data_IF_983714438494
#
_entry.id   IF_983714438494
#
_cell.length_a   1.000
_cell.length_b   1.000
_cell.length_c   1.000
_cell.angle_alpha   90.00
_cell.angle_beta   90.00
_cell.angle_gamma   90.00
#
_symmetry.space_group_name_H-M   'P 1'
#
loop_
_entity.id
_entity.type
_entity.pdbx_description
1 polymer ?
#
# COMPACT_ATOMS: atom_id res chain seq x y z
N UNK A 1 -7.44 28.41 24.99
CA UNK A 1 -6.87 29.51 24.01
C UNK A 1 -6.20 29.80 22.44
N UNK A 2 -6.74 28.66 21.86
CA UNK A 2 -6.84 28.35 20.45
C UNK A 2 -5.74 29.28 19.74
N UNK A 3 -4.23 28.76 20.32
CA UNK A 3 -3.44 30.24 19.65
C UNK A 3 -2.47 28.45 19.10
N UNK A 4 -2.47 29.04 18.05
CA UNK A 4 -1.81 28.08 16.68
C UNK A 4 -0.83 28.77 16.97
N UNK A 5 0.89 28.12 17.33
CA UNK A 5 1.77 28.22 17.02
C UNK A 5 2.07 27.87 16.10
N UNK A 6 2.39 28.67 15.10
CA UNK A 6 2.81 28.37 13.72
C UNK A 6 4.72 27.69 13.89
N UNK A 7 4.94 26.25 13.43
CA UNK A 7 6.32 25.14 13.59
C UNK A 7 6.80 26.46 12.33
N UNK A 8 7.75 26.75 12.32
CA UNK A 8 9.00 27.23 11.49
C UNK A 8 9.18 25.98 10.09
N UNK A 9 8.89 25.70 9.23
CA UNK A 9 9.07 24.95 8.04
C UNK A 9 11.01 24.78 7.86
N UNK A 10 11.26 24.39 8.23
CA UNK A 10 12.69 23.93 8.27
C UNK A 10 13.26 23.91 6.48
N UNK A 11 13.16 25.04 6.28
CA UNK A 11 13.60 24.51 4.61
C UNK A 11 14.73 25.81 4.61
N UNK A 12 15.69 24.90 3.60
CA UNK A 12 16.95 25.52 2.74
C UNK A 12 16.15 25.37 1.15
N UNK A 13 15.39 25.08 1.12
CA UNK A 13 14.76 24.94 -0.13
C UNK A 13 14.27 26.36 -0.29
N UNK A 14 14.85 27.14 -1.52
CA UNK A 14 14.48 28.09 -2.34
C UNK A 14 12.79 28.50 -2.77
N UNK A 15 11.83 29.10 -2.91
CA UNK A 15 10.70 29.10 -3.05
C UNK A 15 11.32 28.63 -5.32
N UNK A 16 11.96 29.64 -5.36
CA UNK A 16 12.26 29.18 -6.88
C UNK A 16 12.87 27.82 -7.37
N UNK A 17 12.64 27.30 -6.73
CA UNK A 17 13.18 25.73 -6.56
C UNK A 17 11.97 24.39 -6.89
N UNK A 18 10.79 25.43 -6.60
CA UNK A 18 9.16 24.90 -6.52
C UNK A 18 8.63 25.48 -7.65
N UNK A 19 8.89 24.40 -8.77
CA UNK A 19 8.41 24.67 -10.49
C UNK A 19 7.09 24.87 -10.33
N UNK A 20 6.12 25.54 -10.79
CA UNK A 20 4.59 25.54 -10.39
C UNK A 20 3.86 24.40 -9.89
N UNK A 21 3.80 24.71 -8.94
CA UNK A 21 2.33 23.59 -8.10
C UNK A 21 1.21 23.41 -8.97
N UNK A 22 1.18 22.56 -9.77
CA UNK A 22 0.10 22.40 -10.69
C UNK A 22 -0.59 21.90 -9.98
N UNK A 23 -2.23 22.10 -9.48
CA UNK A 23 -2.47 20.92 -8.53
C UNK A 23 -3.45 19.93 -10.00
N UNK A 24 -2.99 18.81 -9.88
CA UNK A 24 -3.06 17.55 -10.26
C UNK A 24 -2.60 16.19 -10.07
N UNK A 25 -3.06 15.94 -9.34
CA UNK A 25 -2.78 14.56 -8.46
C UNK A 25 -2.93 13.68 -9.87
N UNK A 26 -1.98 12.89 -9.67
CA UNK A 26 -1.76 12.16 -11.18
C UNK A 26 -3.16 10.74 -10.60
N UNK A 27 -3.33 10.27 -9.17
CA UNK A 27 -4.08 9.51 -8.55
C UNK A 27 -5.28 10.46 -7.57
N UNK A 28 -6.50 10.16 -7.77
CA UNK A 28 -7.12 10.82 -6.79
C UNK A 28 -8.44 9.35 -6.32
N UNK A 29 -8.68 9.87 -5.10
CA UNK A 29 -9.75 8.62 -4.94
C UNK A 29 -10.50 9.37 -3.90
N UNK A 30 -11.58 8.64 -3.90
CA UNK A 30 -12.95 9.76 -2.96
C UNK A 30 -13.66 7.88 -2.92
N UNK A 31 -13.94 7.65 -1.26
CA UNK A 31 -14.55 6.09 -0.66
C UNK A 31 -13.51 5.07 -1.03
N UNK A 32 -14.08 4.25 0.14
CA UNK A 32 -13.33 2.77 0.39
C UNK A 32 -13.97 1.80 -0.27
N UNK A 33 -13.27 0.70 0.33
CA UNK A 33 -13.77 -1.06 -0.50
C UNK A 33 -13.67 -1.28 1.17
N UNK A 34 -13.14 -0.83 2.24
CA UNK A 34 -12.87 -1.09 3.59
C UNK A 34 -12.05 -0.23 4.29
N UNK A 35 -12.62 -0.33 5.40
CA UNK A 35 -12.18 0.23 6.77
C UNK A 35 -12.34 -0.62 7.98
N UNK A 36 -11.05 -0.45 8.92
CA UNK A 36 -11.02 -1.32 10.07
C UNK A 36 -10.36 -0.93 11.04
N UNK A 37 -10.44 -0.58 12.20
CA UNK A 37 -9.99 -0.52 12.93
C UNK A 37 -10.23 -0.35 14.23
N UNK A 38 -9.00 -0.48 15.71
CA UNK A 38 -9.61 -0.64 17.15
C UNK A 38 -8.58 -0.23 17.84
N UNK A 39 -8.68 0.23 19.07
CA UNK A 39 -7.85 0.13 20.89
C UNK A 39 -7.10 -1.16 21.00
N UNK A 40 -6.10 -0.96 21.43
CA UNK A 40 -5.77 -2.03 22.25
C UNK A 40 -6.75 -2.59 23.75
N UNK A 41 -7.05 -0.89 24.19
CA UNK A 41 -8.50 -1.68 25.01
C UNK A 41 -9.93 -2.09 25.08
N UNK A 42 -10.00 -2.03 23.36
CA UNK A 42 -11.28 -2.79 22.48
C UNK A 42 -12.18 -2.22 22.36
N UNK A 43 -12.43 -0.52 22.26
CA UNK A 43 -12.89 -0.36 21.79
C UNK A 43 -12.77 -0.53 19.82
N UNK A 44 -13.99 0.43 19.28
CA UNK A 44 -13.38 0.09 17.57
C UNK A 44 -13.13 1.77 16.89
N UNK A 45 -12.64 1.47 15.71
CA UNK A 45 -12.35 2.83 14.68
C UNK A 45 -13.13 2.39 13.49
N UNK A 46 -14.12 2.89 12.91
CA UNK A 46 -15.11 2.93 12.21
C UNK A 46 -14.54 3.94 11.47
N UNK A 47 -14.78 4.00 9.95
CA UNK A 47 -14.50 5.37 9.22
C UNK A 47 -15.87 5.24 8.37
N UNK A 48 -16.54 6.45 7.83
CA UNK A 48 -17.30 6.96 6.95
C UNK A 48 -17.11 7.48 5.89
N UNK A 49 -15.49 7.79 5.63
CA UNK A 49 -15.13 9.18 5.09
C UNK A 49 -14.06 8.61 4.68
N UNK A 50 -13.02 8.39 3.64
CA UNK A 50 -11.82 8.51 2.94
C UNK A 50 -11.84 9.53 1.43
N UNK A 51 -10.86 10.39 1.30
CA UNK A 51 -10.35 10.82 -0.13
C UNK A 51 -8.72 10.91 0.14
N UNK A 52 -8.17 10.66 -1.22
CA UNK A 52 -6.76 10.34 -0.76
C UNK A 52 -6.55 11.02 -2.50
N UNK A 53 -4.32 11.53 -2.22
CA UNK A 53 -4.35 11.92 -3.15
C UNK A 53 -2.33 11.49 -3.20
N UNK A 54 -2.52 11.18 -4.93
CA UNK A 54 -0.82 10.98 -4.92
C UNK A 54 -0.40 12.16 -5.71
N UNK A 55 0.66 12.56 -5.49
CA UNK A 55 1.36 13.84 -6.32
C UNK A 55 2.56 12.75 -6.45
N UNK A 56 3.11 12.98 -8.35
CA UNK A 56 4.37 12.70 -8.59
C UNK A 56 5.16 13.65 -8.73
N UNK A 57 6.55 13.68 -8.83
CA UNK A 57 7.37 14.70 -8.89
C UNK A 57 8.10 14.16 -10.26
N UNK A 58 7.62 15.16 -11.06
CA UNK A 58 7.84 15.38 -12.64
C UNK A 58 9.05 14.57 -12.92
N UNK A 59 9.11 13.50 -14.02
CA UNK A 59 10.52 13.14 -14.04
C UNK A 59 11.52 11.74 -13.04
N UNK A 60 10.78 11.65 -11.36
CA UNK A 60 10.50 11.04 -10.50
C UNK A 60 10.07 9.71 -10.19
N UNK A 61 10.68 8.64 -10.00
CA UNK A 61 10.02 7.39 -9.64
C UNK A 61 9.43 7.84 -7.93
N UNK A 62 8.81 9.34 -7.38
CA UNK A 62 8.33 9.21 -5.88
C UNK A 62 8.02 10.27 -5.83
N UNK A 63 7.30 10.39 -4.75
CA UNK A 63 7.05 11.72 -4.57
C UNK A 63 6.01 11.77 -3.07
N UNK A 64 4.58 12.65 -2.99
CA UNK A 64 3.57 12.62 -1.65
C UNK A 64 2.18 12.07 -1.77
N UNK A 65 2.08 11.61 -0.94
CA UNK A 65 0.65 10.70 -0.50
C UNK A 65 0.14 11.38 0.34
N UNK A 66 -1.20 11.95 0.32
CA UNK A 66 -1.95 12.40 0.91
C UNK A 66 -3.10 11.72 1.07
N UNK A 67 -4.02 11.31 2.73
CA UNK A 67 -5.29 11.19 3.05
C UNK A 67 -6.02 11.83 3.92
N UNK A 68 -7.15 12.32 3.44
CA UNK A 68 -8.22 12.71 4.87
C UNK A 68 -9.10 11.60 4.76
N UNK A 69 -9.25 11.24 6.23
CA UNK A 69 -10.43 10.01 6.69
C UNK A 69 -11.00 10.39 8.00
N UNK A 70 -12.49 10.40 7.71
CA UNK A 70 -13.04 10.22 9.10
C UNK A 70 -13.89 9.43 9.74
N UNK A 71 -14.69 9.04 10.80
CA UNK A 71 -15.72 8.43 10.95
C UNK A 71 -15.74 8.70 12.85
N UNK A 72 -16.43 7.28 12.69
CA UNK A 72 -16.94 7.31 14.11
C UNK A 72 -16.21 6.10 15.09
N UNK A 73 -16.12 6.40 16.28
CA UNK A 73 -15.11 5.40 17.18
C UNK A 73 -15.46 4.71 18.57
N UNK A 74 -15.64 4.00 19.08
CA UNK A 74 -16.55 3.25 20.58
C UNK A 74 -15.13 3.69 21.38
N UNK A 75 -15.52 3.09 22.67
CA UNK A 75 -15.02 3.15 23.88
C UNK A 75 -15.16 1.20 23.67
N UNK A 76 -14.21 1.16 25.08
CA UNK A 76 -13.09 1.91 25.68
C UNK A 76 -11.77 2.12 24.72
N UNK A 77 -11.45 3.35 24.44
CA UNK A 77 -10.30 3.80 23.74
C UNK A 77 -9.10 4.03 24.35
N UNK A 78 -7.75 3.99 23.87
CA UNK A 78 -6.39 4.16 24.32
C UNK A 78 -5.44 4.54 23.42
N UNK A 79 -4.23 5.13 23.98
CA UNK A 79 -3.37 5.65 22.89
C UNK A 79 -2.62 4.78 21.88
N UNK A 80 -3.03 3.16 22.03
CA UNK A 80 -2.71 2.48 21.08
C UNK A 80 -3.68 2.30 20.62
N UNK A 81 -3.88 2.36 19.60
CA UNK A 81 -4.92 2.25 17.98
C UNK A 81 -3.90 1.86 16.60
N UNK A 82 -4.94 1.08 15.95
CA UNK A 82 -4.69 0.85 14.78
C UNK A 82 -5.87 0.77 13.77
N UNK A 83 -5.42 1.48 12.47
CA UNK A 83 -6.52 2.04 11.57
C UNK A 83 -5.69 1.06 10.23
N UNK A 84 -6.49 0.48 9.00
CA UNK A 84 -6.53 -0.32 8.18
C UNK A 84 -7.87 0.66 6.89
N UNK A 85 -6.94 0.84 6.16
CA UNK A 85 -8.32 1.70 4.73
C UNK A 85 -7.81 0.73 3.68
N UNK A 86 -8.22 -0.06 3.04
CA UNK A 86 -8.35 0.06 1.91
C UNK A 86 -9.43 0.87 0.41
N UNK A 87 -8.84 0.98 -0.47
CA UNK A 87 -9.72 1.71 -2.21
C UNK A 87 -8.96 0.55 -3.47
N UNK A 88 -10.07 0.17 -3.73
CA UNK A 88 -9.80 -0.62 -4.81
C UNK A 88 -11.31 0.11 -5.94
N UNK A 89 -10.40 1.03 -6.98
CA UNK A 89 -11.32 1.61 -7.91
C UNK A 89 -11.57 0.91 -9.29
N UNK A 90 -12.94 1.42 -9.63
CA UNK A 90 -13.33 0.47 -11.02
C UNK A 90 -13.14 1.49 -12.07
N UNK A 91 -12.63 0.20 -13.26
CA UNK A 91 -13.25 1.64 -14.57
C UNK A 91 -14.56 2.14 -14.96
N UNK A 92 -14.84 3.45 -15.53
CA UNK A 92 -16.12 3.94 -15.30
C UNK A 92 -17.49 3.32 -16.39
N UNK A 93 -17.29 2.35 -17.03
CA UNK A 93 -18.02 1.85 -18.15
C UNK A 93 -18.65 0.55 -18.25
N UNK A 94 -18.15 -0.70 -17.24
CA UNK A 94 -18.66 -1.68 -17.27
C UNK A 94 -17.99 -2.29 -16.80
N UNK A 95 -19.10 -2.33 -15.13
CA UNK A 95 -18.41 -2.97 -13.79
C UNK A 95 -17.55 -4.18 -14.08
N UNK A 96 -16.47 -4.29 -13.34
CA UNK A 96 -15.29 -5.39 -13.22
C UNK A 96 -13.99 -5.23 -13.25
N UNK A 97 -13.74 -4.26 -13.79
CA UNK A 97 -12.37 -4.14 -14.05
C UNK A 97 -11.33 -3.08 -12.99
N UNK A 98 -10.77 -3.32 -12.03
CA UNK A 98 -10.42 -2.18 -11.43
C UNK A 98 -8.85 -1.77 -11.86
N UNK A 99 -8.36 -0.88 -12.00
CA UNK A 99 -7.67 -0.08 -12.58
C UNK A 99 -6.03 0.78 -11.66
N UNK A 100 -7.25 0.59 -10.21
CA UNK A 100 -6.10 1.05 -9.28
C UNK A 100 -6.49 0.54 -7.73
N UNK A 101 -5.63 0.01 -6.89
CA UNK A 101 -5.49 -0.82 -5.81
C UNK A 101 -4.85 -0.25 -4.72
N UNK A 102 -4.98 0.58 -3.59
CA UNK A 102 -4.73 1.42 -2.97
C UNK A 102 -4.64 0.34 -1.23
N UNK A 103 -4.40 1.12 -0.46
CA UNK A 103 -4.07 0.53 0.94
C UNK A 103 -3.28 1.29 2.19
N UNK A 104 -3.57 1.88 3.42
CA UNK A 104 -3.00 1.84 4.30
C UNK A 104 -2.90 0.84 5.77
N UNK A 105 -2.10 0.86 6.32
CA UNK A 105 -2.27 0.81 8.18
C UNK A 105 -1.32 1.64 8.72
N UNK A 106 -2.21 1.94 9.53
CA UNK A 106 -1.64 3.00 10.59
C UNK A 106 -1.28 2.39 12.41
N UNK A 107 -0.29 2.78 13.09
CA UNK A 107 -0.03 1.97 13.96
C UNK A 107 0.08 3.36 14.64
N UNK A 108 -1.23 3.86 15.77
CA UNK A 108 -1.84 4.59 16.47
C UNK A 108 -0.57 4.72 17.90
N UNK A 109 -0.08 5.76 18.32
CA UNK A 109 0.41 5.93 19.78
C UNK A 109 0.23 7.10 20.45
N UNK A 110 -1.52 7.78 19.99
CA UNK A 110 -1.60 8.76 20.84
C UNK A 110 -3.57 8.74 20.54
N UNK A 111 -4.11 8.82 21.51
CA UNK A 111 -5.30 8.97 21.68
C UNK A 111 -6.13 9.72 22.39
N UNK A 112 -5.83 10.96 22.75
CA UNK A 112 -5.78 11.55 24.08
C UNK A 112 -5.72 13.06 23.90
N UNK A 113 -6.39 13.40 24.92
CA UNK A 113 -6.37 14.69 24.76
C UNK A 113 -7.13 15.75 23.51
N UNK A 114 -7.95 15.31 22.93
CA UNK A 114 -8.53 15.59 22.14
C UNK A 114 -7.63 15.55 20.41
N UNK A 115 -6.19 14.74 20.34
CA UNK A 115 -5.12 14.62 19.71
C UNK A 115 -5.63 12.95 19.15
N UNK A 116 -5.35 12.64 17.92
CA UNK A 116 -4.82 11.31 17.67
C UNK A 116 -3.43 11.43 16.24
N UNK A 117 -2.85 10.49 16.63
CA UNK A 117 -1.23 10.29 15.79
C UNK A 117 -0.83 9.26 15.93
N UNK A 118 -0.17 8.82 14.99
CA UNK A 118 0.37 6.90 14.29
C UNK A 118 0.84 7.14 13.04
N UNK A 119 2.20 6.36 12.83
CA UNK A 119 2.70 6.40 11.56
C UNK A 119 2.21 5.23 10.74
N UNK A 120 2.19 5.69 9.96
CA UNK A 120 1.36 4.99 8.13
C UNK A 120 2.19 4.42 7.61
N UNK A 121 1.58 3.18 7.39
CA UNK A 121 2.51 2.51 6.17
C UNK A 121 1.53 2.19 4.82
N UNK A 122 1.54 2.10 3.65
CA UNK A 122 0.57 1.51 2.67
C UNK A 122 1.45 1.66 1.39
N UNK A 123 0.59 1.19 0.52
CA UNK A 123 0.96 -0.01 -0.66
C UNK A 123 -0.03 0.74 -2.00
N UNK A 124 0.19 0.60 -3.07
CA UNK A 124 -0.73 0.78 -4.34
C UNK A 124 0.06 0.15 -5.30
N UNK A 125 -0.96 -0.28 -6.38
CA UNK A 125 -0.78 -0.56 -8.06
C UNK A 125 -1.56 0.35 -8.58
N UNK A 126 -1.33 0.80 -9.70
CA UNK A 126 -2.51 1.61 -10.64
C UNK A 126 -1.34 0.97 -12.12
N UNK A 127 -2.61 0.56 -12.87
CA UNK A 127 -2.78 0.60 -14.57
C UNK A 127 -3.51 0.98 -15.65
N UNK A 128 -3.45 2.72 -14.93
CA UNK A 128 -4.67 3.54 -16.23
C UNK A 128 -3.41 4.01 -16.98
N UNK A 129 -1.76 4.39 -16.16
CA UNK A 129 -1.05 4.58 -17.84
C UNK A 129 0.09 3.15 -17.97
N UNK A 130 1.38 3.20 -17.66
CA UNK A 130 1.96 2.33 -17.43
C UNK A 130 1.89 1.82 -15.87
N UNK A 131 1.50 0.27 -15.94
CA UNK A 131 1.76 -0.42 -14.69
C UNK A 131 2.70 -0.23 -13.78
N UNK A 132 2.00 0.38 -12.50
CA UNK A 132 3.37 0.52 -11.61
C UNK A 132 2.85 0.29 -10.19
N UNK A 133 3.50 -0.24 -9.17
CA UNK A 133 3.30 -0.23 -7.61
C UNK A 133 4.14 0.65 -6.78
N UNK A 134 4.08 0.92 -5.60
CA UNK A 134 4.35 1.72 -4.63
C UNK A 134 4.61 1.14 -3.32
N UNK A 135 5.29 1.90 -2.49
CA UNK A 135 4.60 2.18 -1.47
C UNK A 135 5.14 3.27 -0.96
N UNK A 136 4.57 3.22 0.80
CA UNK A 136 4.52 4.56 1.14
C UNK A 136 4.75 4.88 2.59
N UNK A 137 5.10 5.50 2.92
CA UNK A 137 5.25 5.52 4.63
C UNK A 137 5.42 7.47 4.65
N UNK A 138 4.64 7.29 5.73
CA UNK A 138 4.00 8.74 6.45
C UNK A 138 3.76 8.71 7.91
N UNK A 139 2.54 9.90 8.51
CA UNK A 139 2.28 9.96 9.86
C UNK A 139 0.69 10.12 9.29
N UNK A 140 0.24 9.95 10.35
CA UNK A 140 -1.32 10.29 10.97
C UNK A 140 -1.16 11.17 12.29
N UNK A 141 -1.84 12.36 11.31
CA UNK A 141 -2.61 13.25 12.61
C UNK A 141 -3.93 14.05 12.56
N UNK A 142 -4.82 14.13 13.46
CA UNK A 142 -5.93 14.26 13.43
C UNK A 142 -6.14 14.87 15.12
N UNK A 143 -7.89 14.86 14.78
CA UNK A 143 -8.50 14.90 16.49
C UNK A 143 -9.92 14.12 16.55
N UNK A 144 -10.14 14.14 17.68
CA UNK A 144 -11.65 13.76 17.92
C UNK A 144 -12.60 13.99 19.02
N UNK A 145 -13.92 14.05 19.20
CA UNK A 145 -14.43 14.54 19.64
C UNK A 145 -15.12 13.37 20.95
N UNK A 146 -14.66 13.08 21.45
CA UNK A 146 -15.45 12.39 22.66
C UNK A 146 -16.36 12.63 23.53
N UNK A 147 -17.69 13.15 23.01
CA UNK A 147 -18.48 13.59 23.97
C UNK A 147 -19.69 12.92 22.25
N UNK A 148 -19.13 13.26 21.64
CA UNK A 148 -20.04 12.97 20.01
C UNK A 148 -19.25 11.66 18.89
N UNK A 149 -18.30 10.97 19.82
CA UNK A 149 -17.89 9.82 19.41
C UNK A 149 -17.43 9.63 17.83
N UNK A 150 -16.64 10.82 17.38
CA UNK A 150 -16.13 11.60 16.12
C UNK A 150 -14.73 11.63 16.15
N UNK A 151 -13.69 11.29 14.46
CA UNK A 151 -12.76 11.42 14.51
C UNK A 151 -12.73 12.05 13.07
N UNK A 152 -11.47 12.84 12.68
CA UNK A 152 -10.66 13.49 11.69
C UNK A 152 -9.28 13.03 11.52
N UNK A 153 -8.82 12.95 10.43
CA UNK A 153 -7.36 13.13 10.48
C UNK A 153 -6.68 13.23 9.09
N UNK A 154 -5.63 13.14 9.13
CA UNK A 154 -4.64 13.25 7.68
C UNK A 154 -3.97 12.63 8.13
N UNK A 155 -3.69 11.55 6.84
CA UNK A 155 -2.26 10.64 6.61
C UNK A 155 -1.69 11.54 5.89
N UNK A 156 -0.06 11.84 5.70
CA UNK A 156 0.62 12.47 4.97
C UNK A 156 2.17 11.64 4.71
N UNK A 157 2.65 11.40 3.66
CA UNK A 157 3.95 10.55 3.46
C UNK A 157 4.81 10.91 2.10
N UNK A 158 6.04 10.39 2.04
CA UNK A 158 6.63 9.57 0.89
C UNK A 158 5.78 8.51 0.45
N UNK A 159 5.63 8.61 -1.50
CA UNK A 159 5.59 6.92 -1.84
C UNK A 159 6.59 7.14 -2.81
N UNK A 160 7.20 5.80 -2.81
CA UNK A 160 8.33 5.51 -3.76
C UNK A 160 7.77 3.96 -4.44
N UNK A 161 8.08 4.23 -5.97
CA UNK A 161 7.98 3.34 -6.91
C UNK A 161 8.43 1.66 -6.59
N UNK A 162 7.99 0.62 -6.34
CA UNK A 162 8.58 -0.70 -5.42
C UNK A 162 10.43 -0.89 -6.47
N UNK A 163 10.47 -1.01 -7.44
CA UNK A 163 11.67 -1.59 -7.58
C UNK A 163 12.80 -0.41 -7.40
N UNK A 164 12.31 1.66 -7.47
CA UNK A 164 12.85 2.07 -6.89
C UNK A 164 13.40 1.97 -5.65
N UNK A 165 12.53 1.28 -4.27
CA UNK A 165 12.81 1.28 -3.38
C UNK A 165 13.83 0.10 -3.26
N UNK A 166 13.27 -0.61 -3.70
CA UNK A 166 14.28 -2.05 -3.87
C UNK A 166 15.55 -2.00 -4.11
N UNK A 167 15.79 -0.56 -5.14
CA UNK A 167 17.59 -0.21 -5.63
C UNK A 167 17.97 0.18 -4.69
N UNK A 168 17.34 1.05 -3.74
CA UNK A 168 17.57 2.10 -2.91
C UNK A 168 18.09 1.19 -1.79
N UNK A 169 17.45 -0.01 -1.07
CA UNK A 169 17.63 -1.13 -0.19
C UNK A 169 19.21 -1.56 -0.52
N UNK A 170 19.31 -1.37 -1.68
CA UNK A 170 21.00 -2.15 -2.08
C UNK A 170 22.24 -1.12 -2.05
N UNK A 171 22.20 0.21 -1.74
CA UNK A 171 22.99 1.38 -1.89
C UNK A 171 22.92 1.69 -0.73
N UNK A 172 24.69 2.21 0.12
CA UNK A 172 24.61 3.02 1.43
C UNK A 172 23.57 4.72 1.25
N UNK A 173 23.59 5.49 0.00
CA UNK A 173 23.13 6.17 -0.37
C UNK A 173 21.64 6.18 -0.29
N UNK A 174 20.94 5.38 -0.93
CA UNK A 174 19.81 4.65 -0.84
C UNK A 174 19.64 4.75 0.59
N UNK A 175 19.95 3.66 1.29
CA UNK A 175 19.67 3.38 2.96
C UNK A 175 19.48 4.65 4.15
N UNK A 176 20.29 6.06 3.28
CA UNK A 176 20.62 6.69 3.75
C UNK A 176 19.30 7.71 3.78
N UNK A 177 19.13 7.95 2.53
CA UNK A 177 17.68 8.75 2.30
C UNK A 177 15.95 7.81 2.83
N UNK A 178 16.41 6.61 2.71
CA UNK A 178 15.05 5.70 3.39
C UNK A 178 15.06 6.11 4.74
N UNK A 179 16.19 6.35 5.62
CA UNK A 179 16.83 6.79 7.07
C UNK A 179 16.05 7.91 6.96
N UNK A 180 16.57 8.56 6.07
CA UNK A 180 15.73 10.43 6.55
C UNK A 180 14.32 10.72 6.34
N UNK A 181 13.67 9.34 5.21
CA UNK A 181 11.95 9.59 4.88
C UNK A 181 11.55 8.73 5.83
N UNK A 182 12.05 8.43 6.77
CA UNK A 182 11.53 7.28 7.86
C UNK A 182 10.83 5.71 7.26
N UNK A 183 11.16 5.16 6.25
CA UNK A 183 10.99 4.29 5.53
C UNK A 183 12.08 3.21 6.42
N UNK A 184 11.33 1.86 6.18
CA UNK A 184 11.57 0.53 6.58
C UNK A 184 12.57 -0.08 5.83
N UNK A 185 13.84 -0.75 5.23
CA UNK A 185 14.39 -0.82 4.96
C UNK A 185 15.55 -1.77 5.83
N UNK A 186 15.64 -2.53 6.61
CA UNK A 186 16.42 -3.75 7.10
C UNK A 186 15.48 -4.83 6.58
N UNK A 187 16.08 -5.80 5.82
CA UNK A 187 15.70 -7.05 5.95
C UNK A 187 15.00 -8.28 6.85
N UNK A 188 13.96 -8.41 7.22
CA UNK A 188 14.02 -9.43 8.37
C UNK A 188 13.35 -10.53 7.78
N UNK A 189 13.01 -11.20 6.17
CA UNK A 189 12.81 -11.97 5.86
C UNK A 189 12.40 -11.87 4.41
N UNK A 190 12.80 -13.51 3.79
CA UNK A 190 12.71 -13.40 2.23
C UNK A 190 11.86 -14.68 1.96
N UNK A 191 11.07 -14.80 0.83
CA UNK A 191 10.76 -15.82 0.70
C UNK A 191 10.13 -15.73 -1.11
N UNK A 192 9.87 -17.19 -1.78
CA UNK A 192 9.35 -17.32 -3.01
C UNK A 192 8.08 -17.46 -2.85
N UNK A 193 6.77 -17.20 -3.34
CA UNK A 193 5.50 -17.70 -3.51
C UNK A 193 4.98 -18.09 -5.50
N UNK A 194 4.74 -19.24 -4.64
CA UNK A 194 4.19 -19.76 -6.23
C UNK A 194 2.70 -20.36 -6.11
N UNK A 195 1.65 -20.49 -7.24
CA UNK A 195 0.46 -21.34 -7.33
C UNK A 195 0.66 -21.08 -9.06
N UNK A 196 -0.78 -21.96 -8.91
CA UNK A 196 -1.96 -22.21 -10.28
C UNK A 196 -3.26 -22.06 -9.69
N UNK A 197 -3.88 -21.91 -10.54
CA UNK A 197 -5.43 -22.10 -10.06
C UNK A 197 -6.29 -21.12 -12.07
N UNK A 198 -6.88 -22.54 -12.55
CA UNK A 198 -8.09 -22.11 -13.66
C UNK A 198 -7.49 -21.94 -15.19
N UNK A 199 -7.64 -20.19 -15.50
CA UNK A 199 -6.69 -19.72 -16.21
C UNK A 199 -4.97 -19.62 -16.14
N UNK A 200 -4.72 -19.66 -14.95
CA UNK A 200 -3.38 -18.87 -14.47
C UNK A 200 -2.63 -20.13 -14.13
N UNK A 201 -1.69 -20.78 -15.32
CA UNK A 201 -0.84 -21.89 -15.64
C UNK A 201 0.14 -22.37 -13.74
N UNK A 202 0.65 -21.02 -13.96
CA UNK A 202 1.59 -20.96 -13.21
C UNK A 202 1.37 -19.26 -12.74
N UNK A 203 1.53 -19.13 -11.40
CA UNK A 203 1.46 -17.33 -10.53
C UNK A 203 2.86 -17.50 -10.06
N UNK A 204 4.21 -16.76 -9.92
CA UNK A 204 5.34 -16.44 -9.55
C UNK A 204 5.69 -15.52 -8.74
N UNK A 205 5.73 -15.03 -7.55
CA UNK A 205 6.23 -13.75 -6.59
C UNK A 205 8.08 -13.98 -6.51
N UNK A 206 8.84 -14.03 -6.72
CA UNK A 206 10.13 -14.49 -6.50
C UNK A 206 10.38 -13.13 -5.79
N UNK A 207 11.51 -13.13 -4.71
CA UNK A 207 12.34 -12.37 -3.82
C UNK A 207 11.18 -11.59 -3.01
N UNK A 208 10.14 -12.08 -2.99
CA UNK A 208 9.30 -11.41 -1.63
C UNK A 208 9.95 -11.06 -0.65
N UNK A 209 10.65 -9.81 -0.13
CA UNK A 209 11.37 -9.37 0.94
C UNK A 209 10.32 -8.82 1.89
N UNK A 210 10.68 -8.91 2.99
CA UNK A 210 9.75 -8.27 4.38
C UNK A 210 10.75 -7.26 4.80
N UNK A 211 10.50 -6.54 5.33
CA UNK A 211 11.15 -5.02 5.71
C UNK A 211 10.73 -4.33 7.27
N UNK A 212 11.76 -4.28 7.65
CA UNK A 212 11.57 -3.45 9.48
C UNK A 212 12.09 -2.18 9.41
N UNK A 213 12.18 -1.36 10.58
CA UNK A 213 13.44 -0.43 11.12
C UNK A 213 14.82 -0.50 11.38
N UNK A 214 14.55 -2.39 11.80
CA UNK A 214 16.24 -2.77 12.21
C UNK A 214 16.04 -4.31 12.08
N UNK A 215 16.72 -4.86 11.88
CA UNK A 215 16.85 -6.55 11.88
C UNK A 215 16.53 -7.01 13.57
N UNK A 216 15.67 -7.79 12.81
CA UNK A 216 15.04 -8.73 14.48
C UNK A 216 13.59 -8.82 14.48
N UNK A 217 13.08 -7.30 14.16
CA UNK A 217 12.04 -6.29 14.31
C UNK A 217 10.96 -7.53 13.41
N UNK A 218 9.32 -6.94 13.51
CA UNK A 218 8.57 -7.12 12.98
C UNK A 218 8.55 -6.28 12.09
N UNK A 219 8.16 -7.12 10.50
CA UNK A 219 8.06 -6.54 9.58
C UNK A 219 7.06 -5.31 9.39
N UNK A 220 7.20 -4.20 8.43
CA UNK A 220 6.11 -3.10 8.29
C UNK A 220 5.79 -3.39 6.90
N UNK A 221 6.73 -3.23 5.79
CA UNK A 221 6.37 -3.41 4.49
C UNK A 221 6.75 -4.61 3.75
N UNK A 222 6.39 -4.90 2.82
CA UNK A 222 6.92 -5.80 1.58
C UNK A 222 7.20 -5.56 0.57
N UNK A 223 8.25 -5.64 -0.70
CA UNK A 223 7.93 -5.58 -1.73
C UNK A 223 8.68 -7.22 -2.54
N UNK A 224 8.39 -6.42 -3.71
CA UNK A 224 9.14 -7.81 -4.43
C UNK A 224 9.15 -7.14 -6.32
N UNK A 225 10.17 -7.16 -6.67
CA UNK A 225 10.18 -6.75 -8.04
C UNK A 225 10.01 -7.73 -9.25
N UNK A 226 9.55 -8.68 -8.49
CA UNK A 226 9.74 -10.21 -9.67
C UNK A 226 8.14 -10.96 -9.67
N UNK A 227 7.31 -10.17 -10.07
CA UNK A 227 5.96 -11.02 -10.34
C UNK A 227 5.77 -11.71 -11.65
N UNK A 228 5.58 -13.01 -12.17
CA UNK A 228 5.58 -13.78 -13.40
C UNK A 228 4.91 -14.36 -13.36
N UNK A 229 4.32 -15.06 -14.50
CA UNK A 229 3.59 -16.23 -14.39
C UNK A 229 2.98 -16.31 -15.91
N UNK A 230 2.43 -17.71 -16.12
CA UNK A 230 1.42 -17.90 -17.90
C UNK A 230 0.42 -17.95 -17.48
N UNK A 231 0.02 -17.66 -19.04
CA UNK A 231 -2.02 -17.78 -18.44
C UNK A 231 -2.67 -18.40 -19.64
N UNK A 232 -3.34 -18.85 -19.73
CA UNK A 232 -4.20 -19.39 -21.19
C UNK A 232 -5.96 -19.38 -20.54
N UNK A 233 -6.15 -18.46 -21.43
CA UNK A 233 -7.85 -18.10 -21.28
C UNK A 233 -8.51 -18.09 -22.44
N UNK A 234 -9.57 -18.02 -22.94
CA UNK A 234 -10.56 -18.09 -23.70
C UNK A 234 -11.29 -16.69 -23.58
N UNK A 235 -11.00 -16.22 -24.80
CA UNK A 235 -11.49 -14.53 -24.69
C UNK A 235 -12.27 -13.60 -23.71
N UNK A 236 -11.75 -13.00 -22.86
CA UNK A 236 -12.51 -11.61 -22.97
C UNK A 236 -12.31 -10.72 -21.33
N UNK A 237 -11.56 -11.48 -20.92
CA UNK A 237 -10.53 -11.33 -19.81
C UNK A 237 -10.44 -12.68 -18.97
N UNK A 238 -8.99 -12.70 -18.28
CA UNK A 238 -8.50 -14.33 -17.97
C UNK A 238 -9.49 -14.00 -16.66
N UNK A 239 -10.80 -13.15 -16.27
CA UNK A 239 -10.87 -12.70 -15.28
C UNK A 239 -10.48 -12.62 -13.93
N UNK A 240 -11.70 -12.05 -12.71
CA UNK A 240 -11.06 -12.01 -11.47
C UNK A 240 -10.67 -13.76 -10.79
N UNK A 241 -9.57 -13.97 -10.49
CA UNK A 241 -9.69 -15.28 -9.91
C UNK A 241 -8.35 -14.78 -8.70
N UNK A 242 -8.67 -16.44 -7.86
CA UNK A 242 -7.30 -16.71 -6.51
C UNK A 242 -6.39 -17.27 -7.02
N UNK A 243 -5.16 -17.19 -6.80
CA UNK A 243 -4.41 -18.14 -6.95
C UNK A 243 -3.61 -18.27 -5.40
N UNK A 244 -4.13 -19.66 -5.23
CA UNK A 244 -3.20 -19.98 -3.68
C UNK A 244 -1.81 -19.88 -4.09
N UNK A 245 -1.31 -19.46 -3.63
CA UNK A 245 -0.14 -19.61 -3.53
C UNK A 245 0.98 -19.98 -2.13
N UNK A 246 1.80 -20.77 -2.77
CA UNK A 246 2.95 -21.97 -1.75
C UNK A 246 4.30 -21.12 -1.46
N UNK A 247 4.21 -21.09 -0.10
CA UNK A 247 5.63 -20.27 0.02
C UNK A 247 6.79 -21.19 0.27
N UNK A 248 8.01 -20.85 -0.37
CA UNK A 248 9.60 -22.03 -0.37
C UNK A 248 9.60 -21.42 0.87
N UNK A 249 9.30 -20.84 2.06
CA UNK A 249 9.70 -20.33 3.51
C UNK A 249 8.68 -20.47 4.56
N UNK A 250 8.74 -21.56 5.19
CA UNK A 250 7.44 -22.16 6.08
C UNK A 250 7.50 -21.23 7.09
N UNK A 251 7.98 -20.23 7.04
CA UNK A 251 7.63 -18.71 8.16
C UNK A 251 5.87 -18.29 7.13
N UNK A 252 5.64 -18.79 6.23
CA UNK A 252 4.77 -18.26 5.54
C UNK A 252 3.59 -19.42 5.50
N UNK A 253 3.05 -19.12 5.98
CA UNK A 253 1.57 -20.42 6.14
C UNK A 253 0.63 -20.03 5.28
N UNK A 254 0.50 -19.16 4.40
CA UNK A 254 -0.75 -18.96 3.58
C UNK A 254 -0.71 -17.90 2.59
N UNK A 255 -0.92 -17.09 1.35
CA UNK A 255 -0.63 -16.45 0.83
C UNK A 255 -1.38 -16.45 -0.46
N UNK A 256 -2.33 -15.50 -0.99
CA UNK A 256 -3.54 -15.61 -2.13
C UNK A 256 -2.50 -14.67 -2.92
N UNK A 257 -2.65 -14.68 -4.54
CA UNK A 257 -2.70 -13.92 -5.61
C UNK A 257 -3.75 -13.69 -6.35
N UNK A 258 -4.77 -12.58 -5.84
CA UNK A 258 -6.08 -12.58 -6.04
C UNK A 258 -6.19 -11.94 -7.25
N UNK A 259 -6.03 -11.80 -8.89
CA UNK A 259 -6.26 -11.48 -10.25
C UNK A 259 -7.78 -10.66 -9.86
N UNK A 260 -7.26 -8.83 -10.09
CA UNK A 260 -9.08 -8.16 -10.27
C UNK A 260 -9.23 -7.91 -11.48
N UNK A 261 -7.85 -7.68 -12.28
CA UNK A 261 -7.84 -7.14 -14.24
C UNK A 261 -6.90 -7.86 -14.54
N UNK A 262 -7.09 -8.25 -15.67
CA UNK A 262 -6.30 -9.07 -16.68
C UNK A 262 -6.87 -8.54 -17.96
N UNK A 263 -6.32 -7.40 -18.82
CA UNK A 263 -6.51 -7.00 -19.95
C UNK A 263 -5.55 -7.73 -20.83
N UNK A 264 -6.24 -8.49 -22.01
CA UNK A 264 -4.80 -9.21 -22.98
C UNK A 264 -4.88 -7.93 -23.98
N UNK A 265 -6.38 -7.25 -24.08
CA UNK A 265 -5.84 -5.85 -25.54
C UNK A 265 -5.31 -4.67 -24.45
N UNK A 266 -5.37 -4.17 -23.52
CA UNK A 266 -3.85 -3.15 -22.89
C UNK A 266 -2.75 -4.06 -22.56
N UNK A 267 -2.71 -5.17 -22.44
CA UNK A 267 -1.82 -5.78 -21.96
C UNK A 267 -1.66 -5.58 -20.79
N UNK A 268 -2.45 -5.33 -19.91
CA UNK A 268 -2.41 -4.96 -18.25
C UNK A 268 -2.78 -5.70 -17.36
N UNK A 269 -2.55 -5.70 -16.09
CA UNK A 269 -2.91 -6.69 -14.86
C UNK A 269 -2.74 -5.98 -13.49
N UNK A 270 -3.68 -6.05 -13.06
CA UNK A 270 -3.56 -5.79 -11.73
C UNK A 270 -4.26 -6.83 -10.86
N UNK A 271 -3.96 -6.87 -9.11
CA UNK A 271 -3.92 -7.92 -8.25
C UNK A 271 -3.76 -7.33 -6.94
N UNK A 272 -4.90 -7.76 -6.05
CA UNK A 272 -4.55 -7.90 -4.47
C UNK A 272 -3.39 -9.05 -4.16
N UNK A 273 -2.70 -8.94 -2.99
CA UNK A 273 -1.83 -10.21 -2.34
C UNK A 273 -2.06 -9.70 -0.87
N UNK A 274 -2.63 -11.03 -0.21
CA UNK A 274 -3.13 -11.35 1.43
C UNK A 274 -1.81 -12.43 1.33
N UNK A 275 -1.99 -12.42 2.54
CA UNK A 275 -1.28 -14.12 3.44
C UNK A 275 -1.27 -13.35 4.79
N UNK A 276 -0.70 -14.96 5.16
CA UNK A 276 -0.31 -14.83 6.78
C UNK A 276 1.09 -16.21 7.13
N UNK A 277 1.43 -15.68 8.17
CA UNK A 277 3.29 -16.22 8.58
C UNK A 277 3.44 -15.26 9.41
N UNK A 278 4.55 -15.18 9.06
CA UNK A 278 5.59 -14.37 9.40
C UNK A 278 7.25 -14.55 9.68
N UNK A 279 7.69 -13.03 9.36
CA UNK A 279 9.19 -13.34 10.27
C UNK A 279 8.79 -12.49 11.61
N UNK A 280 9.82 -12.86 12.80
CA UNK A 280 9.73 -12.30 14.04
C UNK A 280 8.86 -12.16 14.52
N UNK A 281 7.46 -13.54 14.30
CA UNK A 281 6.04 -13.03 15.02
C UNK A 281 4.86 -13.73 13.78
N UNK A 282 3.85 -14.14 14.32
CA UNK A 282 2.45 -13.87 14.02
C UNK A 282 2.48 -12.62 12.88
N UNK A 283 2.59 -12.36 12.14
CA UNK A 283 2.13 -11.51 10.69
C UNK A 283 1.49 -12.14 10.10
N UNK A 284 0.31 -10.54 9.34
CA UNK A 284 -0.47 -10.70 8.75
C UNK A 284 -0.03 -9.46 7.18
N UNK A 285 0.09 -10.18 5.88
CA UNK A 285 0.36 -9.08 4.95
C UNK A 285 -0.53 -9.09 3.96
N UNK A 286 -1.15 -7.39 3.30
CA UNK A 286 -1.24 -6.99 2.35
C UNK A 286 -0.88 -6.11 1.51
N UNK A 287 -1.28 -7.05 0.02
CA UNK A 287 -0.50 -5.39 -0.98
C UNK A 287 -1.36 -5.34 -2.43
N UNK A 288 -0.69 -5.19 -3.44
CA UNK A 288 -0.91 -5.08 -4.51
C UNK A 288 -0.19 -5.24 -5.10
N UNK A 289 -0.41 -5.78 -6.49
CA UNK A 289 0.72 -6.29 -7.51
C UNK A 289 0.26 -5.60 -9.07
N UNK A 290 1.06 -5.39 -9.64
CA UNK A 290 0.91 -5.12 -11.35
C UNK A 290 1.91 -5.48 -11.96
N UNK A 291 1.12 -5.38 -13.29
CA UNK A 291 2.19 -5.53 -14.22
C UNK A 291 1.62 -5.02 -15.79
N UNK A 292 2.47 -6.01 -16.71
CA UNK A 292 2.18 -6.11 -18.33
C UNK A 292 2.03 -7.65 -18.34
N UNK A 293 1.27 -7.51 -19.83
CA UNK A 293 1.29 -9.11 -20.35
C UNK A 293 1.68 -9.22 -21.75
N UNK A 294 2.00 -10.33 -21.96
CA UNK A 294 2.49 -10.31 -23.47
C UNK A 294 2.08 -12.03 -24.04
N UNK A 295 1.67 -11.92 -25.19
CA UNK A 295 1.05 -13.12 -26.39
C UNK A 295 -0.21 -12.42 -26.72
N UNK A 296 -1.24 -13.36 -26.96
CA UNK A 296 -2.29 -13.73 -27.22
C UNK A 296 -3.63 -13.51 -26.85
N UNK A 297 -4.34 -13.24 -27.26
CA UNK A 297 -5.80 -12.81 -26.45
C UNK A 297 -5.94 -14.15 -25.39
N UNK A 298 -5.16 -15.41 -25.86
CA UNK A 298 -5.94 -16.47 -25.31
C UNK A 298 -4.72 -17.56 -24.50
N UNK A 299 -4.02 -16.79 -24.62
CA UNK A 299 -2.57 -17.54 -24.04
C UNK A 299 -1.32 -16.75 -23.83
N UNK A 300 -0.36 -16.53 -23.30
CA UNK A 300 0.78 -15.74 -22.76
C UNK A 300 1.53 -16.03 -21.90
N UNK A 301 2.38 -14.72 -21.20
CA UNK A 301 2.72 -14.44 -19.85
C UNK A 301 2.67 -13.44 -19.38
N UNK A 302 2.78 -13.47 -17.94
CA UNK A 302 2.78 -11.74 -17.57
C UNK A 302 3.98 -11.36 -16.68
N UNK A 303 4.59 -9.99 -16.54
CA UNK A 303 5.48 -9.52 -15.57
C UNK A 303 5.41 -8.57 -15.04
N UNK A 304 5.45 -8.07 -13.67
CA UNK A 304 5.30 -7.25 -13.18
C UNK A 304 6.18 -7.04 -11.64
N UNK A 305 5.28 -6.08 -10.96
CA UNK A 305 6.16 -5.55 -9.25
C UNK A 305 4.65 -5.95 -8.27
N UNK A 306 5.10 -6.08 -7.15
CA UNK A 306 4.31 -6.13 -5.95
C UNK A 306 4.76 -4.96 -4.55
N UNK A 307 4.04 -4.52 -3.90
CA UNK A 307 4.27 -4.21 -2.90
C UNK A 307 3.22 -4.32 -1.44
N UNK A 308 3.36 -4.02 -0.43
CA UNK A 308 2.55 -4.23 0.45
C UNK A 308 2.68 -4.03 2.28
N UNK A 309 1.68 -3.91 2.83
CA UNK A 309 2.54 -3.59 4.30
C UNK A 309 2.23 -5.15 5.32
N UNK A 310 2.99 -5.17 5.97
CA UNK A 310 2.96 -6.58 7.17
C UNK A 310 2.88 -6.17 8.56
N UNK A 311 1.94 -6.42 9.23
CA UNK A 311 1.23 -6.56 10.75
C UNK A 311 1.24 -7.47 11.66
#
# INVERSE_FOLDING_TARGET
DGTWTPTALATGLSPASLGSLTYSPDYYFYGLTSASGGFTAGGSINENYAQGLKYSIPGQDWGILQNLAAGNYSDPSSDTWNLSLEVESNCSYYGSCYVTIYGTQTDGAQWSNGVLKGQTYGYGADITNTPQTWISVGETLGTFDPTAFTWQAVQTGAWLDTNKFLAMTQTAQGQAALTALNIPFAEVGRTNLSGSAGSYTNVNMNDVIFFAYSSGAAPKIWATGNVSGDYGCSVSACGAATVALTSSNPAITSANFNVKTFDTTTQKWIATVDGSGGFNGSTTFNGAAAGTSTGSSTSGTFSGTGAGVAK
#
